data_IF_576661980698
#
_entry.id   IF_576661980698
#
_cell.length_a   1.000
_cell.length_b   1.000
_cell.length_c   1.000
_cell.angle_alpha   90.00
_cell.angle_beta   90.00
_cell.angle_gamma   90.00
#
_symmetry.space_group_name_H-M   'P 1'
#
loop_
_entity.id
_entity.type
_entity.pdbx_description
1 polymer ?
#
# COMPACT_ATOMS: atom_id res chain seq x y z
N UNK A 1 -30.49 6.39 -32.16
CA UNK A 1 -29.43 7.62 -32.36
C UNK A 1 -30.16 8.95 -31.95
N UNK A 2 -30.02 9.25 -30.06
CA UNK A 2 -30.32 10.36 -30.06
C UNK A 2 -29.34 11.49 -29.93
N UNK A 3 -28.77 12.45 -30.40
CA UNK A 3 -27.43 13.26 -29.79
C UNK A 3 -27.92 14.02 -29.23
N UNK A 4 -27.51 14.10 -27.75
CA UNK A 4 -27.69 15.04 -26.74
C UNK A 4 -26.65 15.96 -26.99
N UNK A 5 -27.49 17.14 -28.22
CA UNK A 5 -26.54 18.73 -28.38
C UNK A 5 -26.81 19.18 -26.86
N UNK A 6 -25.84 19.33 -25.60
CA UNK A 6 -26.05 19.81 -24.80
C UNK A 6 -25.89 21.34 -25.26
N UNK A 7 -26.37 22.75 -24.82
CA UNK A 7 -26.44 23.96 -24.84
C UNK A 7 -25.55 24.71 -24.47
N UNK A 8 -24.82 25.17 -25.61
CA UNK A 8 -23.25 26.26 -24.94
C UNK A 8 -23.48 26.45 -23.42
N UNK A 9 -24.63 26.82 -22.99
CA UNK A 9 -25.30 27.74 -21.65
C UNK A 9 -25.13 26.85 -20.82
N UNK A 10 -25.19 25.46 -21.03
CA UNK A 10 -25.04 23.89 -20.28
C UNK A 10 -24.16 23.35 -19.84
N UNK A 11 -22.91 23.55 -21.45
CA UNK A 11 -21.49 23.49 -20.78
C UNK A 11 -20.49 24.70 -20.04
N UNK A 12 -20.96 25.93 -20.15
CA UNK A 12 -20.54 27.22 -19.51
C UNK A 12 -21.06 26.73 -17.93
N UNK A 13 -21.98 26.66 -17.80
CA UNK A 13 -22.75 26.27 -16.24
C UNK A 13 -22.26 24.86 -15.69
N UNK A 14 -21.80 23.83 -16.06
CA UNK A 14 -21.11 22.76 -15.97
C UNK A 14 -19.46 23.24 -16.09
N UNK A 15 -18.95 23.72 -16.79
CA UNK A 15 -18.05 24.21 -16.31
C UNK A 15 -17.24 25.19 -15.31
N UNK A 16 -18.22 26.15 -15.10
CA UNK A 16 -18.04 26.81 -13.43
C UNK A 16 -18.39 26.47 -12.66
N UNK A 17 -19.02 25.02 -12.43
CA UNK A 17 -19.45 24.41 -10.90
C UNK A 17 -18.26 23.42 -11.53
N UNK A 18 -17.67 23.00 -12.20
CA UNK A 18 -16.50 22.02 -11.89
C UNK A 18 -14.95 22.76 -11.61
N UNK A 19 -14.54 24.16 -12.04
CA UNK A 19 -14.18 25.34 -11.61
C UNK A 19 -14.37 25.73 -10.17
N UNK A 20 -15.54 25.80 -9.91
CA UNK A 20 -15.53 26.10 -8.19
C UNK A 20 -15.46 24.82 -7.69
N UNK A 21 -15.89 23.49 -8.00
CA UNK A 21 -15.36 22.26 -7.20
C UNK A 21 -13.60 22.89 -7.34
N UNK A 22 -13.10 22.61 -7.97
CA UNK A 22 -11.31 22.67 -7.95
C UNK A 22 -10.85 23.38 -7.32
N UNK A 23 -11.58 25.05 -7.15
CA UNK A 23 -11.23 25.28 -6.01
C UNK A 23 -11.23 25.32 -4.50
N UNK A 24 -12.73 25.01 -4.89
CA UNK A 24 -12.60 24.78 -2.96
C UNK A 24 -11.87 23.34 -2.94
N UNK A 25 -11.40 22.40 -4.09
CA UNK A 25 -10.76 21.55 -3.53
C UNK A 25 -9.18 22.01 -3.06
N UNK A 26 -8.67 22.71 -4.09
CA UNK A 26 -7.71 23.75 -4.22
C UNK A 26 -6.96 24.28 -2.56
N UNK A 27 -8.47 24.93 -2.22
CA UNK A 27 -8.78 26.04 -0.57
C UNK A 27 -8.37 24.89 0.48
N UNK A 28 -8.74 23.09 -0.03
CA UNK A 28 -8.51 22.09 1.34
C UNK A 28 -7.02 21.69 1.09
N UNK A 29 -6.22 21.83 0.31
CA UNK A 29 -4.65 21.51 0.28
C UNK A 29 -4.04 22.27 0.53
N UNK A 30 -2.98 22.07 2.02
CA UNK A 30 -2.30 23.02 1.97
C UNK A 30 -1.25 22.79 0.70
N UNK A 31 -0.52 23.13 -0.38
CA UNK A 31 0.42 23.04 -1.11
C UNK A 31 -0.07 23.47 -2.83
N UNK A 32 0.45 24.85 -2.88
CA UNK A 32 0.10 25.33 -3.98
C UNK A 32 0.28 25.44 -5.02
N UNK A 33 2.06 24.33 -4.83
CA UNK A 33 2.74 23.96 -6.80
C UNK A 33 2.25 22.90 -7.15
N UNK A 34 1.67 22.19 -6.28
CA UNK A 34 0.97 20.94 -6.80
C UNK A 34 -0.40 21.82 -7.75
N UNK A 35 -0.82 22.26 -7.45
CA UNK A 35 -2.29 22.94 -8.10
C UNK A 35 -1.86 23.28 -9.44
N UNK A 36 -0.59 24.32 -9.67
CA UNK A 36 -0.68 24.95 -10.84
C UNK A 36 -0.20 24.16 -11.81
N UNK A 37 0.29 22.94 -11.48
CA UNK A 37 0.67 22.06 -12.57
C UNK A 37 -0.81 21.22 -13.28
N UNK A 38 -1.45 21.32 -12.22
CA UNK A 38 -3.09 21.11 -12.54
C UNK A 38 -3.93 21.96 -13.55
N UNK A 39 -3.80 22.97 -13.70
CA UNK A 39 -4.49 24.28 -13.79
C UNK A 39 -3.56 24.72 -14.93
N UNK A 40 -2.58 24.54 -15.29
CA UNK A 40 -1.70 24.40 -16.40
C UNK A 40 -1.84 23.31 -17.48
N UNK A 41 -2.26 22.19 -16.47
CA UNK A 41 -2.88 21.03 -17.80
C UNK A 41 -4.28 21.13 -18.40
N UNK A 42 -4.92 21.87 -17.90
CA UNK A 42 -6.67 22.28 -18.22
C UNK A 42 -6.49 22.63 -18.73
N UNK A 43 -5.70 23.54 -19.33
CA UNK A 43 -5.49 24.46 -20.29
C UNK A 43 -5.85 24.10 -21.65
N UNK A 44 -4.73 22.61 -22.04
CA UNK A 44 -4.72 21.61 -22.65
C UNK A 44 -5.48 20.48 -22.70
N UNK A 45 -6.37 20.88 -22.09
CA UNK A 45 -7.81 20.05 -21.86
C UNK A 45 -9.01 20.32 -22.73
N UNK A 46 -9.02 21.74 -23.17
CA UNK A 46 -9.68 22.38 -24.43
C UNK A 46 -9.95 21.39 -25.81
N UNK A 47 -9.22 20.87 -25.55
CA UNK A 47 -8.95 19.81 -27.13
C UNK A 47 -9.96 18.53 -27.19
N UNK A 48 -9.90 18.02 -25.85
CA UNK A 48 -10.58 16.70 -26.26
C UNK A 48 -12.16 16.66 -25.41
N UNK A 49 -13.14 16.87 -26.17
CA UNK A 49 -14.84 16.28 -25.14
C UNK A 49 -15.09 15.54 -24.45
N UNK A 50 -14.32 14.01 -25.30
CA UNK A 50 -14.38 12.83 -24.11
C UNK A 50 -13.46 12.93 -22.71
N UNK A 51 -12.28 13.44 -22.54
CA UNK A 51 -11.54 13.85 -21.35
C UNK A 51 -12.59 14.77 -20.46
N UNK A 52 -13.38 16.04 -21.19
CA UNK A 52 -14.09 16.35 -20.34
C UNK A 52 -15.35 15.79 -19.48
N UNK A 53 -16.36 15.21 -20.14
CA UNK A 53 -17.24 14.20 -19.96
C UNK A 53 -16.92 13.12 -19.05
N UNK A 54 -15.42 12.99 -19.23
CA UNK A 54 -14.90 12.02 -17.52
C UNK A 54 -14.94 12.85 -17.10
N UNK A 55 -14.19 14.03 -16.61
CA UNK A 55 -14.25 15.12 -15.83
C UNK A 55 -15.07 15.28 -14.79
N UNK A 56 -16.32 15.93 -15.70
CA UNK A 56 -17.74 15.62 -15.23
C UNK A 56 -18.35 15.05 -14.51
N UNK A 57 -18.26 13.82 -14.91
CA UNK A 57 -18.66 12.40 -13.97
C UNK A 57 -18.04 12.04 -12.77
N UNK A 58 -16.66 12.23 -12.71
CA UNK A 58 -15.72 12.36 -11.74
C UNK A 58 -16.27 13.36 -10.83
N UNK A 59 -16.40 14.69 -10.92
CA UNK A 59 -16.59 15.30 -10.08
C UNK A 59 -18.13 15.38 -9.66
N UNK A 60 -19.34 15.27 -10.70
CA UNK A 60 -20.37 14.69 -10.06
C UNK A 60 -20.46 13.06 -9.16
N UNK A 61 -19.49 12.69 -9.81
CA UNK A 61 -19.30 11.08 -8.29
C UNK A 61 -18.61 11.85 -6.80
N UNK A 62 -17.91 12.88 -7.16
CA UNK A 62 -17.25 13.24 -5.87
C UNK A 62 -18.54 14.47 -5.20
N UNK A 63 -19.16 15.20 -5.71
CA UNK A 63 -20.30 15.97 -5.00
C UNK A 63 -20.95 15.29 -4.55
N UNK A 64 -22.06 14.22 -5.17
CA UNK A 64 -23.02 12.94 -4.82
C UNK A 64 -22.49 11.94 -3.65
N UNK A 65 -20.82 11.62 -3.83
CA UNK A 65 -20.36 11.06 -2.89
C UNK A 65 -20.10 12.20 -1.39
N UNK A 66 -20.01 13.41 -1.26
CA UNK A 66 -20.29 13.85 -0.04
C UNK A 66 -21.65 14.85 0.00
N UNK A 67 -22.66 14.74 -0.88
CA UNK A 67 -23.69 14.56 -0.31
C UNK A 67 -24.95 13.20 0.68
N UNK A 68 -24.29 12.32 0.09
CA UNK A 68 -24.81 10.87 0.21
C UNK A 68 -23.79 10.86 1.92
N UNK A 69 -22.97 11.35 1.90
CA UNK A 69 -21.25 11.15 2.69
C UNK A 69 -21.87 12.24 4.10
N UNK A 70 -22.29 13.41 4.02
CA UNK A 70 -22.55 14.43 4.79
C UNK A 70 -23.72 13.90 5.77
N UNK A 71 -24.60 12.95 5.32
CA UNK A 71 -25.48 12.37 6.42
C UNK A 71 -25.00 11.20 7.32
N UNK A 72 -23.48 10.84 7.04
CA UNK A 72 -23.17 9.79 7.48
C UNK A 72 -22.03 10.17 8.41
N UNK A 73 -21.75 11.52 8.83
CA UNK A 73 -20.65 12.41 9.86
C UNK A 73 -19.15 11.74 9.58
N UNK A 74 -18.77 10.80 8.20
CA UNK A 74 -17.57 10.69 7.71
C UNK A 74 -17.23 12.32 7.14
N UNK A 75 -16.64 12.69 8.58
CA UNK A 75 -15.98 13.92 8.17
C UNK A 75 -14.43 13.87 7.95
N UNK A 76 -13.77 15.18 7.18
CA UNK A 76 -12.36 14.74 6.31
C UNK A 76 -11.38 14.27 7.69
N UNK A 77 -11.83 15.05 8.94
CA UNK A 77 -11.09 15.00 10.32
C UNK A 77 -10.89 13.51 10.46
N UNK A 78 -11.90 12.38 10.22
CA UNK A 78 -11.58 11.04 10.41
C UNK A 78 -10.67 10.78 9.51
N UNK A 79 -10.35 10.65 8.31
CA UNK A 79 -9.36 10.37 7.45
C UNK A 79 -8.23 11.44 7.69
N UNK A 80 -7.93 12.56 7.67
CA UNK A 80 -6.10 12.91 8.66
C UNK A 80 -6.02 12.56 9.36
N UNK A 81 -6.84 12.07 10.67
CA UNK A 81 -6.91 11.32 11.97
C UNK A 81 -6.07 9.55 12.05
N UNK A 82 -6.71 9.03 11.03
CA UNK A 82 -6.28 7.91 10.32
C UNK A 82 -5.19 7.82 9.73
N UNK A 83 -4.76 8.84 9.12
CA UNK A 83 -3.58 9.10 7.87
C UNK A 83 -1.95 9.57 8.98
N UNK A 84 -2.54 10.05 10.04
CA UNK A 84 -1.81 10.15 11.45
C UNK A 84 -1.26 9.02 11.70
N UNK A 85 -2.05 7.86 12.22
CA UNK A 85 -2.65 6.88 13.36
C UNK A 85 -1.81 5.37 12.47
N UNK A 86 -0.88 6.12 10.97
CA UNK A 86 -0.60 4.96 10.46
C UNK A 86 0.60 3.56 11.29
N UNK A 87 -0.17 2.42 11.01
CA UNK A 87 0.82 1.36 11.38
C UNK A 87 2.11 1.40 10.94
N UNK A 88 3.13 0.84 11.51
CA UNK A 88 4.38 0.75 12.19
C UNK A 88 4.77 0.15 10.38
N UNK A 89 5.99 0.50 9.53
CA UNK A 89 5.96 0.20 8.80
C UNK A 89 6.80 -0.92 8.30
N UNK A 90 7.26 -1.78 7.29
CA UNK A 90 7.80 -3.05 7.46
C UNK A 90 9.12 -2.60 8.02
N UNK A 91 9.95 -1.67 7.99
CA UNK A 91 11.51 -1.61 8.26
C UNK A 91 11.23 -1.23 9.65
N UNK A 92 10.49 -0.41 10.45
CA UNK A 92 10.30 -0.57 11.81
C UNK A 92 9.32 -1.45 12.68
N UNK A 93 9.25 -2.33 11.76
CA UNK A 93 8.33 -3.64 12.31
C UNK A 93 9.39 -4.29 12.30
N UNK A 94 10.08 -4.70 11.28
CA UNK A 94 11.45 -5.24 11.60
C UNK A 94 12.62 -5.02 12.92
N UNK A 95 13.35 -4.13 12.62
CA UNK A 95 13.66 -2.99 14.03
C UNK A 95 12.91 -3.61 15.20
N UNK A 96 12.30 -3.23 15.36
CA UNK A 96 11.25 -3.95 16.71
C UNK A 96 11.17 -5.40 17.27
N UNK A 97 10.68 -6.10 15.75
CA UNK A 97 11.66 -7.62 16.12
C UNK A 97 12.87 -8.08 16.25
N UNK A 98 13.72 -7.05 15.92
CA UNK A 98 15.50 -7.61 15.80
C UNK A 98 15.66 -7.38 17.33
N UNK A 99 14.77 -6.12 17.96
CA UNK A 99 15.29 -5.76 19.50
C UNK A 99 14.68 -6.83 20.30
N UNK A 100 13.51 -7.34 20.32
CA UNK A 100 12.73 -7.93 20.88
C UNK A 100 13.33 -9.25 21.25
N UNK A 101 14.08 -9.86 20.17
CA UNK A 101 14.99 -10.95 19.90
C UNK A 101 16.01 -10.86 20.22
N UNK A 102 16.61 -9.14 21.21
CA UNK A 102 18.00 -8.94 21.57
C UNK A 102 19.10 -9.20 20.40
N UNK A 103 18.85 -9.23 18.97
CA UNK A 103 19.81 -9.00 17.67
C UNK A 103 19.95 -8.07 17.45
N UNK A 104 21.53 -8.05 16.99
CA UNK A 104 21.70 -7.13 15.58
C UNK A 104 21.08 -7.04 14.75
N UNK A 105 20.98 -6.04 13.70
CA UNK A 105 20.94 -5.73 12.45
C UNK A 105 21.59 -6.71 11.56
N UNK A 106 23.38 -6.36 11.79
CA UNK A 106 24.16 -7.61 11.45
C UNK A 106 23.73 -9.03 11.57
N UNK A 107 23.30 -9.71 12.66
CA UNK A 107 22.96 -11.20 12.71
C UNK A 107 21.87 -11.29 12.03
N UNK A 108 20.75 -10.22 12.16
CA UNK A 108 19.87 -10.50 10.94
C UNK A 108 20.09 -11.02 9.77
N UNK A 109 20.68 -9.84 9.21
CA UNK A 109 20.71 -10.04 7.92
C UNK A 109 21.70 -11.74 7.34
N UNK A 110 22.91 -11.65 8.83
CA UNK A 110 23.66 -12.64 8.03
C UNK A 110 22.88 -14.31 8.18
N UNK A 111 21.53 -14.20 9.37
CA UNK A 111 21.03 -15.31 9.68
C UNK A 111 19.97 -15.79 8.17
N UNK A 112 19.48 -14.41 7.88
CA UNK A 112 18.57 -14.82 6.70
C UNK A 112 19.13 -14.65 5.42
N UNK A 113 19.99 -14.92 5.38
CA UNK A 113 20.96 -15.19 3.96
C UNK A 113 20.88 -13.58 3.43
N UNK A 114 20.74 -12.22 3.22
CA UNK A 114 20.51 -11.27 3.34
C UNK A 114 21.82 -10.36 2.67
N UNK A 115 21.78 -9.23 1.44
CA UNK A 115 22.78 -8.85 1.42
C UNK A 115 22.91 -7.30 2.61
N UNK A 116 24.21 -7.07 2.67
CA UNK A 116 24.43 -6.17 3.75
C UNK A 116 23.48 -4.87 3.84
N UNK A 117 23.21 -4.57 2.42
CA UNK A 117 22.50 -3.24 2.08
C UNK A 117 21.26 -3.33 2.19
N UNK A 118 20.78 -4.42 2.54
CA UNK A 118 19.26 -5.01 2.92
C UNK A 118 18.38 -3.53 4.12
N UNK A 119 19.19 -3.42 5.00
CA UNK A 119 18.97 -2.59 5.87
C UNK A 119 18.68 -0.87 5.13
N UNK A 120 19.75 -0.47 4.63
CA UNK A 120 19.80 0.80 3.94
C UNK A 120 18.52 0.91 2.94
N UNK A 121 18.82 0.31 1.84
CA UNK A 121 17.54 -0.36 1.20
C UNK A 121 16.01 -0.42 1.91
N UNK A 122 15.92 -0.27 2.26
CA UNK A 122 14.20 -0.20 3.82
C UNK A 122 14.06 0.94 4.22
N UNK A 123 15.10 1.46 4.69
CA UNK A 123 15.22 2.76 5.15
C UNK A 123 15.17 4.07 4.56
N UNK A 124 15.19 3.81 3.12
CA UNK A 124 14.73 4.66 2.13
C UNK A 124 13.38 3.78 1.25
N UNK A 125 12.30 4.29 2.13
CA UNK A 125 10.80 3.73 1.53
C UNK A 125 10.45 4.10 0.36
N UNK A 126 10.84 4.71 -0.61
CA UNK A 126 10.50 4.86 -1.55
C UNK A 126 10.89 3.82 -3.25
N UNK A 127 11.96 3.36 -2.88
CA UNK A 127 12.51 2.43 -3.72
C UNK A 127 12.51 0.71 -3.30
N UNK A 128 12.55 0.47 -2.15
CA UNK A 128 12.26 -1.26 -1.89
C UNK A 128 11.49 -2.04 -1.08
N UNK A 129 10.74 -2.50 -1.32
CA UNK A 129 9.70 -3.64 -0.90
C UNK A 129 10.21 -4.72 -1.02
N UNK A 130 10.43 -5.34 0.15
CA UNK A 130 10.78 -6.83 0.11
C UNK A 130 10.20 -7.73 -0.31
N UNK A 131 10.92 -8.61 -1.55
CA UNK A 131 9.64 -9.73 -1.68
C UNK A 131 8.96 -10.83 -0.76
N UNK A 132 7.92 -11.24 -1.07
CA UNK A 132 7.35 -12.26 0.41
C UNK A 132 8.43 -13.69 0.90
N UNK A 133 8.68 -14.37 0.10
CA UNK A 133 9.73 -15.24 0.51
C UNK A 133 11.01 -14.47 1.32
N UNK A 134 11.08 -13.69 1.00
CA UNK A 134 12.33 -12.53 1.77
C UNK A 134 12.12 -12.48 3.20
N UNK A 135 10.20 -11.64 3.05
CA UNK A 135 9.92 -11.92 4.63
C UNK A 135 9.71 -13.57 5.22
N UNK A 136 9.20 -14.49 4.87
CA UNK A 136 9.89 -15.43 5.26
C UNK A 136 11.26 -15.84 5.18
N UNK A 137 11.86 -15.82 5.18
CA UNK A 137 13.03 -16.07 4.77
C UNK A 137 13.65 -15.57 6.76
N UNK A 138 13.30 -14.09 6.59
CA UNK A 138 13.48 -13.23 7.81
C UNK A 138 13.01 -13.81 8.91
N UNK A 139 11.53 -14.24 8.81
CA UNK A 139 11.10 -15.07 9.80
C UNK A 139 11.09 -16.20 10.64
N UNK A 140 11.64 -17.31 9.94
CA UNK A 140 12.36 -18.76 9.72
C UNK A 140 13.18 -18.27 10.54
N UNK A 141 14.39 -17.32 9.79
CA UNK A 141 15.73 -17.33 10.28
C UNK A 141 16.26 -16.39 11.24
N UNK A 142 15.35 -15.57 12.43
CA UNK A 142 14.72 -14.98 13.53
C UNK A 142 14.44 -16.17 14.72
N UNK A 143 13.84 -17.23 13.95
CA UNK A 143 12.59 -17.87 15.01
C UNK A 143 11.72 -17.69 15.53
N UNK A 144 11.03 -16.22 14.30
CA UNK A 144 9.61 -15.76 14.63
C UNK A 144 8.56 -16.52 15.50
N UNK A 145 7.81 -16.18 15.95
CA UNK A 145 6.47 -16.81 16.55
C UNK A 145 5.53 -16.68 15.37
N UNK A 146 4.30 -17.28 15.56
CA UNK A 146 3.26 -16.71 14.18
C UNK A 146 2.68 -15.69 14.23
N UNK A 147 2.46 -15.19 15.38
CA UNK A 147 1.88 -13.75 15.68
C UNK A 147 2.85 -13.08 14.83
N UNK A 148 4.04 -12.76 15.70
CA UNK A 148 5.39 -12.30 15.05
C UNK A 148 5.37 -12.21 13.60
N UNK A 149 5.17 -13.54 12.99
CA UNK A 149 5.20 -13.59 11.28
C UNK A 149 4.18 -12.71 11.02
N UNK A 150 3.40 -13.11 11.45
CA UNK A 150 2.22 -12.62 10.50
C UNK A 150 1.90 -10.86 10.96
N UNK A 151 2.82 -10.45 11.84
CA UNK A 151 2.56 -8.88 12.33
C UNK A 151 3.82 -8.19 10.86
N UNK A 152 4.98 -8.82 10.72
CA UNK A 152 5.84 -9.09 9.72
C UNK A 152 5.26 -8.72 8.71
N UNK A 153 4.61 -10.10 8.05
CA UNK A 153 3.96 -9.94 6.44
C UNK A 153 2.79 -8.90 5.95
N UNK A 154 2.05 -8.85 7.34
CA UNK A 154 1.13 -7.85 7.12
C UNK A 154 1.86 -6.02 7.18
N UNK A 155 2.90 -6.20 7.58
CA UNK A 155 3.59 -4.31 7.16
C UNK A 155 4.26 -4.85 5.99
N UNK A 156 4.64 -5.94 5.22
CA UNK A 156 4.89 -5.64 3.56
C UNK A 156 4.09 -5.61 2.82
N UNK A 157 2.51 -5.99 3.21
CA UNK A 157 1.05 -6.33 2.40
C UNK A 157 1.12 -7.60 1.67
N UNK A 158 1.75 -8.56 3.02
CA UNK A 158 1.78 -10.09 2.32
C UNK A 158 0.66 -10.57 3.66
N UNK A 159 0.04 -11.92 3.57
CA UNK A 159 -0.34 -12.73 4.45
C UNK A 159 -0.17 -14.38 4.22
N UNK A 160 0.10 -15.26 4.97
CA UNK A 160 -0.05 -16.13 5.08
C UNK A 160 -1.65 -16.95 4.61
N UNK A 161 -1.58 -17.30 3.46
CA UNK A 161 -3.02 -18.16 3.19
C UNK A 161 -2.95 -19.59 3.28
N UNK A 162 -4.55 -20.25 3.48
CA UNK A 162 -4.38 -21.66 3.49
C UNK A 162 -4.83 -22.32 2.00
N UNK A 163 -4.76 -21.69 1.47
CA UNK A 163 -5.27 -21.88 -0.04
C UNK A 163 -3.57 -22.04 -1.06
N UNK A 164 -2.50 -21.69 -0.32
CA UNK A 164 -0.74 -22.00 -1.26
C UNK A 164 -0.42 -22.81 0.16
N UNK A 165 -0.09 -23.89 -0.92
CA UNK A 165 0.83 -25.38 -0.16
C UNK A 165 2.05 -24.73 0.61
N UNK A 166 2.68 -24.05 -0.15
CA UNK A 166 3.86 -23.01 0.72
C UNK A 166 3.99 -22.56 2.32
N UNK A 167 2.66 -21.44 1.73
CA UNK A 167 2.08 -20.90 3.15
C UNK A 167 1.62 -22.07 4.43
N UNK A 168 1.31 -23.22 3.92
CA UNK A 168 1.15 -24.00 4.92
C UNK A 168 2.05 -24.88 5.61
N UNK A 169 2.68 -25.05 4.71
CA UNK A 169 4.20 -26.17 5.12
C UNK A 169 4.86 -25.47 5.82
N UNK A 170 4.94 -23.88 5.73
CA UNK A 170 5.83 -22.65 6.25
C UNK A 170 5.03 -22.57 7.81
N UNK A 171 3.94 -21.88 8.08
CA UNK A 171 2.70 -21.90 8.94
C UNK A 171 2.64 -23.18 10.02
N UNK A 172 3.04 -24.29 9.11
CA UNK A 172 2.89 -25.80 9.78
C UNK A 172 4.26 -25.48 11.19
N UNK A 173 4.80 -25.80 10.48
CA UNK A 173 6.45 -25.66 10.70
C UNK A 173 6.92 -24.18 11.87
N UNK A 174 6.55 -23.22 11.62
CA UNK A 174 6.91 -22.26 12.17
C UNK A 174 5.47 -21.91 14.01
N UNK A 175 4.63 -23.14 13.38
CA UNK A 175 3.61 -23.06 15.04
C UNK A 175 3.80 -24.18 15.91
N UNK A 176 5.08 -25.24 15.28
CA UNK A 176 5.83 -26.46 15.79
C UNK A 176 6.81 -25.75 16.46
N UNK A 177 7.57 -24.57 16.10
CA UNK A 177 8.73 -24.39 16.65
C UNK A 177 9.87 -24.81 15.78
N UNK A 178 9.68 -25.10 14.69
CA UNK A 178 10.54 -26.02 13.74
C UNK A 178 11.32 -24.85 12.65
N UNK A 179 12.46 -24.21 12.98
CA UNK A 179 13.00 -23.10 11.99
C UNK A 179 14.14 -23.63 11.54
N UNK A 180 14.12 -25.16 11.55
CA UNK A 180 15.55 -25.33 10.44
C UNK A 180 15.43 -25.52 9.22
N UNK A 181 16.07 -24.29 8.26
CA UNK A 181 15.58 -24.61 6.90
C UNK A 181 15.66 -25.85 5.81
N UNK A 182 16.75 -26.54 6.59
CA UNK A 182 16.40 -27.74 6.14
C UNK A 182 15.49 -28.92 5.95
N UNK A 183 15.03 -28.61 7.27
CA UNK A 183 13.68 -29.04 7.25
C UNK A 183 12.80 -28.43 6.59
N UNK A 184 12.74 -27.14 6.47
CA UNK A 184 11.60 -26.88 5.62
C UNK A 184 11.43 -26.91 4.21
N UNK A 185 12.91 -26.93 4.14
CA UNK A 185 12.72 -27.28 2.40
C UNK A 185 13.21 -28.31 2.01
N UNK A 186 13.60 -29.89 2.34
CA UNK A 186 12.19 -30.78 2.56
C UNK A 186 11.14 -30.85 1.70
N UNK A 187 10.64 -30.36 3.26
CA UNK A 187 9.15 -29.90 3.11
C UNK A 187 8.75 -29.76 1.76
N UNK A 188 9.20 -28.38 1.65
CA UNK A 188 8.88 -27.81 0.48
C UNK A 188 9.16 -28.38 -0.73
N UNK A 189 10.01 -28.99 -0.54
CA UNK A 189 10.61 -29.72 -2.23
C UNK A 189 9.29 -30.75 -2.30
N UNK A 190 9.34 -31.84 -1.31
CA UNK A 190 8.34 -32.94 -1.20
C UNK A 190 7.22 -32.13 -2.38
N UNK A 191 6.69 -31.15 -1.60
CA UNK A 191 5.46 -30.56 -2.56
C UNK A 191 5.50 -29.89 -3.79
N UNK A 192 6.76 -29.88 -3.78
CA UNK A 192 6.97 -29.08 -5.41
C UNK A 192 7.20 -27.24 -5.44
N UNK A 193 7.34 -27.21 -4.33
CA UNK A 193 7.27 -25.49 -3.63
C UNK A 193 8.82 -24.84 -3.86
N UNK A 194 8.53 -23.70 -3.96
CA UNK A 194 10.23 -22.51 -3.99
C UNK A 194 10.66 -23.15 -2.62
N UNK A 195 11.80 -23.21 -2.71
CA UNK A 195 12.39 -23.40 -1.47
C UNK A 195 13.07 -21.73 -0.85
N UNK A 196 13.80 -21.87 0.69
CA UNK A 196 13.69 -20.63 1.09
C UNK A 196 15.02 -20.85 1.17
N UNK A 197 16.03 -19.63 0.47
CA UNK A 197 16.87 -19.23 0.59
C UNK A 197 18.09 -18.90 1.65
N UNK A 198 18.11 -19.24 2.67
CA UNK A 198 18.58 -18.98 3.89
C UNK A 198 20.06 -19.86 4.52
#
# INVERSE_FOLDING_TARGET
MVRDNASDEQVDSALTTAVKCADAFLESIEGKEHALDIIINLDNWRLSRRRFETAVRTCNRISSFNEVHSGMNLSFESLEKRLEDLSPTFYETLLNLVEEKGMTQVECYKKANLDRRFFSRLKNRDSYNPTRNKVLEIAVAMNLTMTQTRKLLRSAGYELTSNRVSDVIIAWHISHGIYDPEIINCALNEYGQPLLNI
#
